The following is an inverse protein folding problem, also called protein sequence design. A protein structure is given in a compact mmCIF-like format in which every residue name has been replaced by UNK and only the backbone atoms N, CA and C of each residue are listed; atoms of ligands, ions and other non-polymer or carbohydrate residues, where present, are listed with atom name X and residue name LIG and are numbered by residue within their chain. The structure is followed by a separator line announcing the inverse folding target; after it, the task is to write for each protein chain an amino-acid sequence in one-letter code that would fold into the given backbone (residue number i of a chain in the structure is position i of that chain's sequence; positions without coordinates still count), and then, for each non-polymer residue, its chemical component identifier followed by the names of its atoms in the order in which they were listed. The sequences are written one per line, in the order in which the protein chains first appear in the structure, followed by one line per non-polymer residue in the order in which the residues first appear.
data_IF_751400571603
#
_entry.id   IF_751400571603
#
_cell.length_a   1.000
_cell.length_b   1.000
_cell.length_c   1.000
_cell.angle_alpha   90.00
_cell.angle_beta   90.00
_cell.angle_gamma   90.00
#
_symmetry.space_group_name_H-M   'P 1'
#
loop_
_entity.id
_entity.type
_entity.pdbx_description
1 polymer ?
#
# COMPACT_ATOMS: atom_id res chain seq x y z
N UNK A 1 -8.19 -8.86 3.01
CA UNK A 1 -7.72 -8.09 4.04
C UNK A 1 -7.63 -8.72 4.82
N UNK A 2 -8.34 -9.64 5.93
CA UNK A 2 -8.07 -10.35 7.06
C UNK A 2 -6.49 -10.96 7.09
N UNK A 3 -6.55 -11.57 6.04
CA UNK A 3 -4.74 -12.65 5.72
C UNK A 3 -3.84 -11.35 5.97
N UNK A 4 -4.36 -10.54 4.87
CA UNK A 4 -3.21 -9.18 4.36
C UNK A 4 -2.70 -8.82 5.97
N UNK A 5 -3.82 -8.31 6.56
CA UNK A 5 -3.06 -7.65 8.25
C UNK A 5 -2.26 -8.71 9.16
N UNK A 6 -2.87 -10.26 8.91
CA UNK A 6 -1.82 -10.79 9.43
C UNK A 6 -0.39 -11.10 8.94
N UNK A 7 -0.68 -10.93 7.44
CA UNK A 7 0.82 -10.80 6.89
C UNK A 7 1.67 -9.56 7.27
N UNK A 8 0.91 -8.51 6.97
CA UNK A 8 1.71 -7.62 7.99
C UNK A 8 1.94 -7.42 9.11
N UNK A 9 1.25 -7.58 10.09
CA UNK A 9 1.73 -7.85 11.18
C UNK A 9 2.87 -8.67 12.01
N UNK A 10 3.43 -9.55 11.26
CA UNK A 10 4.10 -10.48 11.26
C UNK A 10 5.76 -9.20 10.98
N UNK A 11 5.46 -8.90 9.56
CA UNK A 11 6.82 -7.60 8.66
C UNK A 11 6.89 -6.58 10.48
N UNK A 12 6.08 -6.37 11.02
CA UNK A 12 6.92 -5.17 11.93
C UNK A 12 6.27 -3.88 11.60
N UNK A 13 7.64 -2.99 11.68
CA UNK A 13 7.83 -1.38 11.28
C UNK A 13 7.93 -1.15 10.66
N UNK A 14 7.89 -0.27 9.75
CA UNK A 14 8.27 -0.35 8.33
C UNK A 14 7.51 0.48 7.16
N UNK A 15 8.18 0.52 6.04
CA UNK A 15 7.74 1.09 5.01
C UNK A 15 7.43 0.31 3.92
N UNK A 16 6.14 0.09 3.79
CA UNK A 16 5.19 -0.22 2.45
C UNK A 16 5.38 0.22 1.28
N UNK A 17 5.76 -0.38 -0.01
CA UNK A 17 6.15 0.32 -1.21
C UNK A 17 5.37 -0.83 -2.44
N UNK A 18 4.46 -0.46 -2.74
CA UNK A 18 3.40 -0.67 -3.71
C UNK A 18 3.58 -0.29 -4.55
N UNK A 19 3.83 -1.31 -5.92
CA UNK A 19 3.96 -1.05 -7.49
C UNK A 19 2.59 -1.33 -8.00
N UNK A 20 1.68 -0.01 -8.24
CA UNK A 20 0.35 -0.16 -8.75
C UNK A 20 0.39 -0.71 -9.75
N UNK A 21 1.53 -0.36 -10.90
CA UNK A 21 1.08 -1.06 -12.30
C UNK A 21 1.43 -2.58 -12.71
N UNK A 22 2.30 -2.87 -11.31
CA UNK A 22 2.88 -4.49 -11.34
C UNK A 22 1.42 -4.98 -10.45
N UNK A 23 1.30 -4.67 -9.58
CA UNK A 23 -0.11 -5.12 -8.39
C UNK A 23 1.06 -6.03 -7.02
N UNK A 24 2.15 -5.81 -7.38
CA UNK A 24 3.37 -6.07 -6.31
C UNK A 24 3.72 -5.36 -4.87
N UNK A 25 4.26 -5.47 -3.96
CA UNK A 25 4.35 -4.89 -2.73
C UNK A 25 6.07 -5.32 -2.09
N UNK A 26 6.87 -4.05 -1.56
CA UNK A 26 7.83 -4.38 -1.12
C UNK A 26 7.52 -3.67 0.02
N UNK A 27 8.27 -4.65 0.84
CA UNK A 27 8.99 -3.49 2.36
C UNK A 27 10.31 -4.26 2.40
N UNK A 28 11.08 -2.88 2.56
CA UNK A 28 12.51 -2.73 2.83
C UNK A 28 13.02 -3.56 1.56
N UNK A 29 13.73 -4.80 1.53
CA UNK A 29 14.67 -5.43 0.48
C UNK A 29 13.28 -6.38 0.04
N UNK A 30 12.62 -6.72 0.96
CA UNK A 30 11.81 -7.78 0.79
C UNK A 30 10.12 -7.59 -0.15
N UNK A 31 10.22 -8.70 -1.56
CA UNK A 31 9.10 -8.72 -2.20
C UNK A 31 8.17 -9.33 -1.02
N UNK A 32 6.70 -8.42 -0.52
CA UNK A 32 5.77 -9.78 -0.57
C UNK A 32 4.94 -10.52 -0.95
N UNK A 33 5.51 -11.25 -1.43
CA UNK A 33 3.85 -12.11 -2.50
C UNK A 33 2.62 -12.27 -1.96
N UNK A 34 1.91 -11.84 -3.21
CA UNK A 34 0.11 -12.44 -2.80
C UNK A 34 -0.26 -11.70 -1.85
N UNK A 35 0.07 -10.10 -1.72
CA UNK A 35 -1.10 -9.71 -0.80
C UNK A 35 -2.43 -9.12 -1.84
N UNK A 36 -3.68 -9.30 -1.39
CA UNK A 36 -4.66 -9.17 -1.71
C UNK A 36 -5.12 -7.68 -2.23
N UNK A 37 -4.68 -6.60 -1.18
CA UNK A 37 -4.73 -5.36 -1.26
C UNK A 37 -3.83 -4.77 -2.11
N UNK A 38 -3.03 -5.34 -2.81
CA UNK A 38 -1.87 -4.56 -3.76
C UNK A 38 -2.66 -5.44 -5.23
N UNK A 39 -3.42 -6.53 -5.24
CA UNK A 39 -3.76 -6.58 -6.87
C UNK A 39 -5.46 -5.91 -6.61
N UNK A 40 -6.33 -5.63 -5.89
CA UNK A 40 -7.38 -4.28 -5.63
C UNK A 40 -6.84 -3.32 -5.75
N UNK A 41 -5.56 -2.60 -5.42
CA UNK A 41 -5.13 -1.48 -5.79
C UNK A 41 -4.98 -1.12 -7.55
N UNK A 42 -4.25 -2.93 -8.07
CA UNK A 42 -4.08 -2.44 -9.31
C UNK A 42 -5.50 -2.28 -9.79
N UNK A 43 -6.30 -3.38 -9.46
CA UNK A 43 -7.23 -3.53 -10.68
C UNK A 43 -8.30 -2.29 -10.43
N UNK A 44 -8.73 -1.30 -9.27
CA UNK A 44 -8.80 -0.03 -9.11
C UNK A 44 -8.34 0.92 -10.28
N UNK A 45 -6.88 1.26 -9.69
CA UNK A 45 -6.23 2.12 -10.76
C UNK A 45 -6.14 1.85 -12.03
N UNK A 46 -6.13 0.28 -12.30
CA UNK A 46 -6.48 0.20 -13.95
C UNK A 46 -8.26 0.48 -14.38
N UNK A 47 -8.99 0.57 -13.65
CA UNK A 47 -10.47 0.50 -13.90
C UNK A 47 -10.65 2.43 -14.35
N UNK A 48 -9.79 2.96 -13.60
CA UNK A 48 -9.98 4.77 -13.28
C UNK A 48 -9.47 5.27 -14.73
N UNK A 49 -8.14 4.39 -14.95
CA UNK A 49 -7.73 4.96 -16.01
C UNK A 49 -8.55 4.39 -17.60
N UNK A 50 -8.98 3.57 -17.52
CA UNK A 50 -10.00 3.15 -18.55
C UNK A 50 -11.14 4.53 -18.43
N UNK A 51 -12.21 4.53 -17.07
CA UNK A 51 -12.86 5.91 -17.36
C UNK A 51 -13.01 6.76 -17.72
N UNK A 52 -11.60 7.15 -17.40
CA UNK A 52 -10.80 8.28 -17.68
C UNK A 52 -10.45 8.33 -19.02
N UNK A 53 -10.39 7.20 -20.11
CA UNK A 53 -9.70 7.08 -21.04
C UNK A 53 -8.36 7.05 -21.37
N UNK A 54 -7.56 6.89 -20.22
CA UNK A 54 -5.88 7.80 -20.07
C UNK A 54 -5.10 5.85 -20.31
N UNK A 55 -4.62 6.07 -21.17
CA UNK A 55 -3.76 4.88 -21.56
C UNK A 55 -2.87 4.49 -20.59
N UNK A 56 -2.49 3.19 -20.08
CA UNK A 56 -2.04 2.97 -19.47
C UNK A 56 -0.49 3.09 -19.86
N UNK A 57 -0.06 3.01 -21.34
CA UNK A 57 1.26 3.40 -21.23
C UNK A 57 1.88 4.50 -21.63
N UNK A 58 0.93 5.69 -21.22
CA UNK A 58 1.83 7.15 -20.61
C UNK A 58 1.81 6.81 -19.00
N UNK A 59 1.54 5.98 -18.53
CA UNK A 59 1.86 6.06 -16.91
C UNK A 59 3.16 4.94 -16.55
N UNK A 60 4.27 6.15 -16.41
CA UNK A 60 5.68 5.36 -16.12
C UNK A 60 6.01 4.61 -15.28
N UNK A 61 5.21 5.42 -14.21
CA UNK A 61 5.17 5.74 -12.58
C UNK A 61 3.74 5.46 -12.16
N UNK A 62 3.64 4.55 -10.85
CA UNK A 62 2.36 4.47 -10.26
C UNK A 62 2.69 3.44 -8.52
N UNK A 63 3.04 4.70 -7.71
CA UNK A 63 3.64 4.01 -6.44
C UNK A 63 2.93 4.53 -5.62
N UNK A 64 2.49 3.79 -4.78
CA UNK A 64 2.08 4.21 -3.06
C UNK A 64 2.71 3.33 -1.89
N UNK A 65 3.65 4.48 -1.59
CA UNK A 65 4.39 4.40 -0.41
C UNK A 65 3.67 4.43 1.35
N UNK A 66 3.14 2.81 1.99
CA UNK A 66 2.38 3.28 3.02
C UNK A 66 3.23 2.93 4.22
N UNK A 67 3.65 3.89 5.42
CA UNK A 67 4.59 3.79 6.47
C UNK A 67 3.35 2.74 6.99
N UNK A 68 4.29 1.72 8.20
CA UNK A 68 3.29 0.85 8.91
C UNK A 68 4.19 0.93 10.24
N UNK A 69 3.78 1.32 11.21
CA UNK A 69 4.20 1.17 12.57
C UNK A 69 3.21 0.34 13.54
N UNK A 70 3.66 -0.60 13.82
CA UNK A 70 3.13 -1.77 14.65
C UNK A 70 3.61 -1.79 16.10
N UNK A 71 2.56 -1.39 16.81
CA UNK A 71 3.15 -1.25 18.33
C UNK A 71 2.59 -2.99 19.34
N UNK A 72 3.48 -3.82 19.24
CA UNK A 72 2.76 -4.49 19.94
C UNK A 72 2.55 -3.93 21.86
N UNK A 73 0.92 -3.53 21.93
CA UNK A 73 0.54 -3.53 23.45
C UNK A 73 0.67 -5.07 24.38
N UNK A 74 1.14 -5.80 25.01
CA UNK A 74 0.99 -6.59 26.13
C UNK A 74 0.44 -6.08 27.34
N UNK A 75 -1.24 -6.01 27.41
CA UNK A 75 -2.27 -6.27 28.15
C UNK A 75 -2.75 -7.21 28.07
N UNK A 76 -2.48 -8.23 29.36
CA UNK A 76 -3.41 -8.79 30.04
C UNK A 76 -4.15 -9.60 28.27
N UNK A 77 -2.91 -10.66 27.87
CA UNK A 77 -3.06 -11.96 27.25
C UNK A 77 -3.65 -11.44 26.05
N UNK A 78 -3.65 -10.30 25.13
CA UNK A 78 -4.53 -9.77 23.76
C UNK A 78 -3.45 -9.21 23.05
N UNK A 79 -2.56 -9.05 22.18
CA UNK A 79 -1.79 -8.65 21.22
C UNK A 79 -2.74 -7.62 20.44
N UNK A 80 -2.83 -6.58 20.26
CA UNK A 80 -3.26 -5.58 19.26
C UNK A 80 -2.49 -4.74 18.48
N UNK A 81 -3.03 -4.99 17.40
CA UNK A 81 -1.73 -3.97 16.50
C UNK A 81 -2.05 -2.76 15.89
N UNK A 82 -1.71 -1.94 16.37
CA UNK A 82 -2.10 -0.65 15.69
C UNK A 82 -1.22 -0.25 14.14
N UNK A 83 -2.27 0.30 13.14
CA UNK A 83 -1.51 0.75 12.06
C UNK A 83 -1.85 1.94 11.79
N UNK A 84 -0.50 3.04 11.68
CA UNK A 84 -0.60 4.35 11.69
C UNK A 84 -0.13 4.00 10.21
N UNK A 85 -0.92 4.85 9.04
CA UNK A 85 -1.26 4.36 7.92
C UNK A 85 -0.42 5.80 7.25
N UNK A 86 0.59 6.51 6.62
CA UNK A 86 1.03 7.54 6.26
C UNK A 86 1.18 6.95 4.59
N UNK A 87 0.33 7.51 3.48
CA UNK A 87 0.42 7.09 2.28
C UNK A 87 0.55 8.29 1.69
N UNK A 88 2.06 7.97 0.73
CA UNK A 88 2.46 8.78 -0.36
C UNK A 88 2.40 8.09 -1.78
N UNK A 89 1.22 8.92 -2.33
CA UNK A 89 1.01 8.42 -3.67
C UNK A 89 1.75 9.41 -4.56
N UNK A 90 2.44 8.33 -5.72
CA UNK A 90 3.07 9.20 -7.17
C UNK A 90 2.91 8.40 -8.38
N UNK A 91 2.22 9.21 -9.57
CA UNK A 91 2.47 9.51 -10.50
C UNK A 91 2.95 9.41 -11.98
N UNK A 92 3.66 9.17 -12.17
CA UNK A 92 4.41 9.78 -13.25
C UNK A 92 4.15 9.47 -14.45
N UNK A 93 3.93 10.30 -15.29
CA UNK A 93 3.85 10.06 -16.85
C UNK A 93 5.23 10.70 -17.40
N UNK A 94 5.02 10.65 -18.96
CA UNK A 94 6.38 11.18 -19.64
C UNK A 94 6.29 12.78 -19.64
N UNK A 95 5.42 13.59 -19.04
CA UNK A 95 4.86 15.21 -19.41
C UNK A 95 5.20 15.80 -17.99
N UNK A 96 4.57 14.53 -16.98
CA UNK A 96 4.11 15.53 -15.24
C UNK A 96 4.34 14.51 -14.57
N UNK A 97 4.61 14.64 -13.05
CA UNK A 97 4.86 14.01 -12.11
C UNK A 97 3.46 14.67 -11.12
N UNK A 98 2.50 13.74 -10.87
CA UNK A 98 1.84 14.05 -9.71
C UNK A 98 1.94 13.01 -8.43
N UNK A 99 1.70 14.02 -7.11
CA UNK A 99 1.94 13.51 -5.91
C UNK A 99 0.82 13.65 -4.84
N UNK A 100 0.65 12.79 -4.41
CA UNK A 100 -0.20 12.82 -3.37
C UNK A 100 -0.09 12.04 -2.05
N UNK A 101 -0.23 12.85 -0.53
CA UNK A 101 -0.48 12.60 0.91
C UNK A 101 -1.65 12.07 1.28
N UNK A 102 -1.23 10.93 2.21
CA UNK A 102 -3.00 10.76 2.86
C UNK A 102 -2.13 10.17 4.20
N UNK A 103 -2.60 10.82 5.59
CA UNK A 103 -2.39 10.35 6.72
C UNK A 103 -3.41 9.77 7.44
N UNK A 104 -3.38 8.33 7.84
CA UNK A 104 -4.56 7.92 8.28
C UNK A 104 -4.22 6.99 9.19
N UNK A 105 -4.84 6.80 10.50
CA UNK A 105 -5.11 5.84 11.81
C UNK A 105 -5.65 4.76 11.71
N UNK A 106 -5.22 3.86 11.84
CA UNK A 106 -6.35 2.60 11.40
C UNK A 106 -5.84 1.73 13.37
N UNK A 107 -7.00 1.40 14.07
CA UNK A 107 -6.54 0.42 15.25
C UNK A 107 -7.60 -1.05 14.29
N UNK A 108 -6.42 -1.87 14.50
CA UNK A 108 -7.30 -3.01 14.49
C UNK A 108 -7.40 -4.19 16.06
N UNK A 109 -8.29 -4.77 16.01
CA UNK A 109 -8.77 -5.21 17.23
C UNK A 109 -9.32 -6.57 17.11
#
# INVERSE_FOLDING_TARGET
MGEDFAKLANLGTGILIFNILEGTCHFGEKTIDDLYISKEIQSWFSHRLTEHKIPIEEIKEATLKAEVTTEIIEKKNRKKVIFNWTCNSLIRTNEATYEGALSEVHQWN
#
